data_IF_912194251573
#
_entry.id   IF_912194251573
#
_cell.length_a   1.000
_cell.length_b   1.000
_cell.length_c   1.000
_cell.angle_alpha   90.00
_cell.angle_beta   90.00
_cell.angle_gamma   90.00
#
_symmetry.space_group_name_H-M   'P 1'
#
loop_
_entity.id
_entity.type
_entity.pdbx_description
1 polymer ?
#
# COMPACT_ATOMS: atom_id res chain seq x y z
N UNK A 1 -10.03 -20.08 -16.13
CA UNK A 1 -9.04 -19.07 -16.17
C UNK A 1 -8.69 -17.85 -15.31
N UNK A 2 -10.01 -17.17 -15.75
CA UNK A 2 -9.32 -15.09 -15.45
C UNK A 2 -10.04 -15.20 -13.80
N UNK A 3 -10.72 -15.99 -13.08
CA UNK A 3 -11.14 -15.81 -11.75
C UNK A 3 -9.58 -15.86 -10.55
N UNK A 4 -8.80 -16.52 -10.78
CA UNK A 4 -8.08 -16.46 -9.86
C UNK A 4 -6.76 -15.76 -9.80
N UNK A 5 -6.89 -14.67 -10.89
CA UNK A 5 -5.95 -13.59 -11.07
C UNK A 5 -6.49 -12.42 -10.46
N UNK A 6 -7.62 -11.74 -10.72
CA UNK A 6 -8.26 -11.02 -10.00
C UNK A 6 -8.05 -10.84 -8.64
N UNK A 7 -8.23 -12.40 -7.52
CA UNK A 7 -8.18 -11.97 -6.34
C UNK A 7 -6.76 -11.35 -5.82
N UNK A 8 -5.90 -11.47 -6.28
CA UNK A 8 -4.05 -11.47 -5.42
C UNK A 8 -4.08 -9.64 -5.50
N UNK A 9 -4.52 -8.66 -6.13
CA UNK A 9 -4.34 -7.18 -5.40
C UNK A 9 -5.55 -6.64 -4.63
N UNK A 10 -6.58 -7.06 -4.75
CA UNK A 10 -7.80 -6.57 -3.85
C UNK A 10 -7.97 -7.61 -2.86
N UNK A 11 -7.13 -8.31 -2.19
CA UNK A 11 -7.11 -8.47 -0.61
C UNK A 11 -5.87 -7.14 -0.48
N UNK A 12 -7.16 -6.06 -0.53
CA UNK A 12 -6.25 -5.44 0.20
C UNK A 12 -6.70 -5.74 1.52
N UNK A 13 -5.36 -6.76 2.22
CA UNK A 13 -5.42 -7.78 2.91
C UNK A 13 -5.89 -6.93 4.47
N UNK A 14 -7.59 -7.10 4.62
CA UNK A 14 -7.87 -6.17 5.90
C UNK A 14 -7.43 -7.24 7.30
N UNK A 15 -7.10 -8.22 6.95
CA UNK A 15 -6.77 -9.13 8.22
C UNK A 15 -4.97 -8.79 8.27
N UNK A 16 -4.04 -7.88 6.87
CA UNK A 16 -2.81 -7.78 7.26
C UNK A 16 -2.71 -6.53 8.55
N UNK A 17 -3.31 -5.49 7.94
CA UNK A 17 -3.30 -4.61 8.99
C UNK A 17 -3.84 -4.74 10.31
N UNK A 18 -4.80 -5.64 10.45
CA UNK A 18 -5.31 -5.93 12.16
C UNK A 18 -4.55 -6.60 12.66
N UNK A 19 -3.65 -7.62 11.82
CA UNK A 19 -2.59 -8.68 12.66
C UNK A 19 -1.57 -8.36 13.42
N UNK A 20 -1.25 -6.88 12.98
CA UNK A 20 0.76 -6.48 13.65
C UNK A 20 0.36 -5.24 14.08
N UNK A 21 -0.91 -4.27 14.33
CA UNK A 21 -0.74 -2.92 15.31
C UNK A 21 -0.29 -2.04 14.01
N UNK A 22 -0.11 -2.05 13.12
CA UNK A 22 -0.71 -0.72 12.04
C UNK A 22 -2.20 0.20 12.10
N UNK A 23 -2.14 0.91 12.91
CA UNK A 23 -3.51 1.06 13.28
C UNK A 23 -3.52 2.51 11.91
N UNK A 24 -4.23 2.32 10.85
CA UNK A 24 -4.88 3.56 10.43
C UNK A 24 -5.47 3.67 11.06
N UNK A 25 -5.69 5.15 11.45
CA UNK A 25 -7.07 5.84 12.20
C UNK A 25 -8.61 5.17 11.63
N UNK A 26 -9.40 4.97 12.26
CA UNK A 26 -10.73 4.60 12.21
C UNK A 26 -11.49 5.12 11.05
N UNK A 27 -11.03 6.55 10.74
CA UNK A 27 -11.46 7.14 9.60
C UNK A 27 -10.33 6.46 8.15
N UNK A 28 -9.50 6.58 8.14
CA UNK A 28 -8.75 5.45 6.91
C UNK A 28 -9.04 4.11 6.53
N UNK A 29 -9.25 3.29 8.53
CA UNK A 29 -9.83 1.99 7.80
C UNK A 29 -10.90 1.53 7.41
N UNK A 30 -12.20 2.17 7.55
CA UNK A 30 -13.54 2.54 7.03
C UNK A 30 -13.18 2.97 5.87
N UNK A 31 -12.66 4.37 5.36
CA UNK A 31 -12.26 4.68 4.39
C UNK A 31 -12.02 3.30 3.02
N UNK A 32 -11.28 2.69 3.36
CA UNK A 32 -10.14 1.40 2.76
C UNK A 32 -11.47 0.39 2.57
N UNK A 33 -12.08 0.33 3.58
CA UNK A 33 -13.73 -0.64 3.24
C UNK A 33 -14.47 -0.65 2.36
N UNK A 34 -14.76 0.93 2.18
CA UNK A 34 -15.82 1.51 1.63
C UNK A 34 -15.14 1.34 -0.33
N UNK A 35 -13.63 1.57 -0.06
CA UNK A 35 -13.08 1.45 -1.37
C UNK A 35 -13.31 0.28 -1.71
N UNK A 36 -13.43 -0.80 -1.26
CA UNK A 36 -13.27 -2.41 -1.30
C UNK A 36 -14.87 -2.58 -1.78
N UNK A 37 -15.75 -2.25 -1.65
CA UNK A 37 -17.61 -2.22 -1.06
C UNK A 37 -17.38 -1.73 -2.76
N UNK A 38 -17.55 -0.69 -3.08
CA UNK A 38 -17.72 0.04 -4.44
C UNK A 38 -17.00 -0.35 -5.43
N UNK A 39 -15.54 -0.18 -5.41
CA UNK A 39 -14.95 -1.26 -6.80
C UNK A 39 -15.40 -2.48 -6.88
N UNK A 40 -16.24 -3.83 -6.30
CA UNK A 40 -16.37 -4.94 -6.34
C UNK A 40 -17.50 -4.66 -6.58
N UNK A 41 -18.60 -3.67 -6.78
CA UNK A 41 -19.92 -3.83 -7.43
C UNK A 41 -20.31 -2.86 -8.78
N UNK A 42 -18.58 -1.70 -8.59
CA UNK A 42 -19.04 -0.91 -9.72
C UNK A 42 -17.85 -1.56 -10.85
N UNK A 43 -17.08 -1.97 -10.58
CA UNK A 43 -15.35 -2.17 -10.83
C UNK A 43 -14.99 -1.04 -10.84
N UNK A 44 -15.00 0.00 -10.61
CA UNK A 44 -14.36 1.63 -11.03
C UNK A 44 -14.89 2.15 -9.38
N UNK A 45 -14.01 2.94 -8.72
CA UNK A 45 -14.19 4.09 -7.93
C UNK A 45 -15.02 5.33 -8.07
N UNK A 46 -15.88 5.80 -7.53
CA UNK A 46 -16.68 7.14 -7.67
C UNK A 46 -16.32 7.99 -7.66
N UNK A 47 -16.01 9.34 -7.99
CA UNK A 47 -15.66 11.08 -7.65
C UNK A 47 -15.53 11.17 -5.82
N UNK A 48 -16.31 10.43 -5.37
CA UNK A 48 -16.78 11.08 -3.43
C UNK A 48 -15.56 10.18 -2.95
N UNK A 49 -15.57 8.97 -3.54
CA UNK A 49 -14.38 8.21 -2.43
C UNK A 49 -12.82 8.50 -3.32
N UNK A 50 -12.84 8.91 -4.34
CA UNK A 50 -11.42 9.24 -4.96
C UNK A 50 -11.39 10.70 -4.15
N UNK A 51 -12.63 11.29 -3.90
CA UNK A 51 -12.16 12.58 -3.40
C UNK A 51 -11.72 12.40 -1.56
N UNK A 52 -12.63 11.64 -0.79
CA UNK A 52 -12.07 11.05 0.30
C UNK A 52 -10.61 10.54 0.68
N UNK A 53 -10.46 9.52 -0.21
CA UNK A 53 -8.91 9.32 -0.47
C UNK A 53 -8.02 10.40 -0.62
N UNK A 54 -7.98 11.23 -1.61
CA UNK A 54 -6.98 12.52 -1.40
C UNK A 54 -7.15 13.17 -0.13
N UNK A 55 -8.22 13.19 0.55
CA UNK A 55 -8.10 14.39 1.63
C UNK A 55 -7.33 13.78 2.72
N UNK A 56 -7.24 12.07 2.56
CA UNK A 56 -6.83 11.46 3.97
C UNK A 56 -5.18 10.76 3.28
N UNK A 57 -4.70 10.54 2.26
CA UNK A 57 -3.86 10.26 1.95
C UNK A 57 -2.81 11.06 1.29
N UNK A 58 -3.51 12.17 0.40
CA UNK A 58 -2.72 13.37 -0.05
C UNK A 58 -1.70 12.92 -1.12
N UNK A 59 -0.86 13.86 -1.23
CA UNK A 59 0.50 13.10 -2.07
C UNK A 59 0.83 12.03 -2.76
N UNK A 60 0.69 11.03 -1.42
CA UNK A 60 1.16 9.57 -1.63
C UNK A 60 -0.65 8.75 -2.45
N UNK A 61 -1.53 9.18 -2.24
CA UNK A 61 -2.45 9.17 -3.31
C UNK A 61 -1.93 8.68 -4.51
N UNK A 62 -1.98 9.72 -5.69
CA UNK A 62 -1.67 8.87 -7.03
C UNK A 62 -0.69 8.09 -7.05
N UNK A 63 0.32 8.21 -6.71
CA UNK A 63 1.26 7.06 -6.92
C UNK A 63 0.95 6.03 -6.42
N UNK A 64 0.00 5.59 -5.18
CA UNK A 64 0.06 4.51 -5.03
C UNK A 64 -1.92 3.90 -5.64
N UNK A 65 -2.13 4.23 -6.23
CA UNK A 65 -3.02 4.69 -7.11
C UNK A 65 -2.67 4.13 -8.47
N UNK A 66 -1.03 4.80 -9.40
CA UNK A 66 -1.00 4.20 -9.96
C UNK A 66 -0.35 2.99 -10.16
N UNK A 67 0.36 2.50 -9.05
CA UNK A 67 1.09 1.00 -8.79
C UNK A 67 0.27 -0.14 -8.86
N UNK A 68 -1.33 0.24 -8.04
CA UNK A 68 -1.92 -1.19 -8.38
C UNK A 68 -2.78 -1.08 -9.68
N UNK A 69 -3.52 0.03 -10.33
CA UNK A 69 -3.17 0.16 -11.58
C UNK A 69 -2.65 -0.71 -12.80
N UNK A 70 -1.39 -0.08 -12.22
CA UNK A 70 -0.06 -0.75 -13.67
C UNK A 70 0.37 -2.36 -13.06
N UNK A 71 -0.89 -2.94 -11.45
CA UNK A 71 -0.40 -4.11 -11.50
C UNK A 71 1.30 -3.90 -11.17
N UNK A 72 1.78 -3.61 -10.22
CA UNK A 72 3.00 -3.67 -9.80
C UNK A 72 3.38 -3.67 -8.55
N UNK A 73 2.55 -3.88 -7.89
CA UNK A 73 2.66 -4.39 -6.82
C UNK A 73 2.41 -6.40 -6.98
N UNK A 74 3.32 -6.77 -6.43
CA UNK A 74 3.22 -8.58 -5.41
C UNK A 74 3.86 -8.84 -4.37
N UNK A 75 2.65 -9.62 -3.84
CA UNK A 75 2.44 -10.41 -2.46
C UNK A 75 3.53 -11.42 -2.85
N UNK A 76 4.92 -11.47 -1.80
CA UNK A 76 5.94 -12.65 -1.73
C UNK A 76 5.36 -13.26 -0.37
N UNK A 77 5.29 -14.64 -0.31
CA UNK A 77 4.82 -15.13 1.11
C UNK A 77 6.34 -16.61 0.80
N UNK A 78 6.90 -16.41 2.44
CA UNK A 78 7.72 -17.71 2.79
C UNK A 78 6.72 -18.81 3.28
N UNK A 79 7.25 -19.98 3.00
CA UNK A 79 6.13 -21.01 4.03
C UNK A 79 6.16 -20.98 4.84
N UNK A 80 7.15 -20.25 6.00
CA UNK A 80 7.69 -20.05 7.57
C UNK A 80 6.77 -19.07 7.95
N UNK A 81 5.43 -18.65 7.08
CA UNK A 81 4.21 -17.91 7.67
C UNK A 81 4.69 -15.94 7.44
N UNK A 82 6.01 -15.82 6.86
CA UNK A 82 6.71 -14.42 6.62
C UNK A 82 5.99 -13.66 5.49
N UNK A 83 5.56 -12.59 4.80
CA UNK A 83 5.32 -12.40 3.78
C UNK A 83 6.03 -10.46 3.76
N UNK A 84 6.33 -10.22 3.00
CA UNK A 84 6.71 -8.97 1.92
C UNK A 84 5.95 -8.85 0.78
N UNK A 85 5.77 -7.15 0.33
CA UNK A 85 5.67 -6.57 -0.76
C UNK A 85 6.90 -6.48 -1.58
N UNK A 86 6.99 -7.25 -3.08
CA UNK A 86 7.40 -6.47 -4.18
C UNK A 86 7.02 -5.65 -4.82
N UNK A 87 7.59 -4.73 -5.20
CA UNK A 87 6.79 -3.43 -6.18
C UNK A 87 7.80 -2.53 -6.62
N UNK A 88 7.51 -2.30 -8.14
CA UNK A 88 8.06 -1.90 -9.45
C UNK A 88 7.67 -0.90 -9.46
N UNK A 89 8.54 0.40 -9.06
CA UNK A 89 8.15 1.73 -9.47
C UNK A 89 8.18 2.18 -10.43
N UNK A 90 8.20 3.36 -11.07
CA UNK A 90 8.93 4.34 -12.19
C UNK A 90 10.25 4.03 -13.01
N UNK A 91 11.16 3.86 -11.91
CA UNK A 91 12.67 3.62 -12.50
C UNK A 91 12.35 2.22 -12.76
N UNK A 92 11.73 1.10 -12.91
CA UNK A 92 11.65 -0.11 -13.11
C UNK A 92 12.54 -0.96 -12.23
N UNK A 93 12.93 -0.69 -11.04
CA UNK A 93 13.98 -1.23 -10.24
C UNK A 93 12.99 -1.32 -9.14
N UNK A 94 12.74 -2.95 -8.45
CA UNK A 94 11.98 -3.22 -7.97
C UNK A 94 12.67 -2.83 -6.37
N UNK A 95 11.66 -2.76 -5.44
CA UNK A 95 11.99 -2.17 -3.75
C UNK A 95 11.06 -2.88 -3.52
N UNK A 96 11.49 -3.26 -1.96
CA UNK A 96 10.62 -4.20 -1.16
C UNK A 96 9.72 -3.14 -0.42
N UNK A 97 9.05 -3.72 0.23
CA UNK A 97 8.52 -3.00 1.19
C UNK A 97 7.77 -4.55 2.34
N UNK A 98 8.64 -4.10 3.68
CA UNK A 98 8.87 -5.61 4.20
C UNK A 98 7.64 -4.81 5.72
N UNK A 99 6.30 -5.48 5.25
CA UNK A 99 4.92 -5.11 6.62
C UNK A 99 5.02 -5.47 8.08
N UNK A 100 6.29 -5.92 8.27
CA UNK A 100 6.70 -6.20 9.66
C UNK A 100 7.59 -5.09 10.52
N UNK A 101 8.17 -4.47 9.73
CA UNK A 101 9.08 -3.68 10.06
C UNK A 101 8.89 -1.87 9.83
N UNK A 102 7.71 -1.97 9.05
CA UNK A 102 7.34 -0.17 8.74
C UNK A 102 8.69 0.28 7.80
N UNK A 103 9.16 -0.54 7.15
CA UNK A 103 10.09 -0.30 5.90
C UNK A 103 10.36 -0.81 4.74
N UNK A 104 10.49 0.28 4.07
CA UNK A 104 10.79 0.01 2.50
C UNK A 104 12.02 0.57 1.80
N UNK A 105 12.62 -0.46 1.25
CA UNK A 105 13.56 -0.05 0.52
C UNK A 105 13.40 0.86 -0.67
N UNK A 106 12.54 1.76 -0.91
CA UNK A 106 12.60 2.61 -1.96
C UNK A 106 13.29 3.76 -1.74
N UNK A 107 13.62 4.75 -2.92
CA UNK A 107 14.21 5.86 -2.69
C UNK A 107 13.53 6.71 -1.63
N UNK A 108 12.22 7.00 -1.68
CA UNK A 108 11.49 7.86 -0.94
C UNK A 108 11.67 7.90 0.83
N UNK A 109 11.44 6.56 0.98
CA UNK A 109 11.89 6.31 2.65
C UNK A 109 13.24 6.35 2.72
N UNK A 110 14.29 5.82 2.15
CA UNK A 110 15.69 6.06 2.28
C UNK A 110 15.46 7.50 2.46
N UNK A 111 15.32 8.47 1.61
CA UNK A 111 15.35 9.97 1.63
C UNK A 111 15.17 10.47 3.16
N UNK A 112 13.18 10.20 3.03
CA UNK A 112 12.75 10.56 3.88
C UNK A 112 12.68 10.45 5.58
N UNK A 113 13.21 9.60 5.72
CA UNK A 113 13.44 8.72 7.21
C UNK A 113 14.40 8.57 7.88
N UNK A 114 15.56 7.35 6.51
CA UNK A 114 16.67 7.34 7.09
C UNK A 114 17.34 8.58 7.24
N UNK A 115 17.42 9.11 5.41
CA UNK A 115 18.59 10.22 5.67
C UNK A 115 18.19 11.48 6.33
N UNK A 116 16.94 11.16 6.88
CA UNK A 116 16.37 12.97 7.86
C UNK A 116 16.41 12.78 8.75
N UNK A 117 16.44 11.21 9.54
CA UNK A 117 16.77 10.77 10.97
C UNK A 117 18.29 10.70 11.72
N UNK A 118 19.39 11.01 9.99
CA UNK A 118 20.70 10.85 10.64
C UNK A 118 21.00 12.05 10.80
N UNK A 119 20.17 13.27 10.21
CA UNK A 119 20.61 14.65 10.05
C UNK A 119 20.22 15.34 11.18
N UNK A 120 19.21 14.35 12.22
CA UNK A 120 18.57 15.07 13.83
C UNK A 120 19.53 14.77 15.13
N UNK A 121 20.79 13.85 14.44
CA UNK A 121 21.96 13.28 15.84
C UNK A 121 22.87 14.13 15.54
N UNK A 122 23.15 14.91 14.78
CA UNK A 122 24.19 15.93 14.63
C UNK A 122 24.04 17.20 15.57
N UNK A 123 23.71 16.81 16.96
CA UNK A 123 23.24 18.60 17.69
C UNK A 123 23.58 18.30 19.33
#
# INVERSE_FOLDING_TARGET
MAESLNKRIIHVDSDFALRKGYVYDEVSSQLLKEVETVYKEKGKLTDEVLSALQCVFQDSLLPALDLVDKRSVSRVTCPAGRSLYQVVGSSGTPYTCFTSSVYCSCPAYRYSVLLKEEHMMDG
#
